data_IF_361501056644
#
_entry.id   IF_361501056644
#
_cell.length_a   1.000
_cell.length_b   1.000
_cell.length_c   1.000
_cell.angle_alpha   90.00
_cell.angle_beta   90.00
_cell.angle_gamma   90.00
#
_symmetry.space_group_name_H-M   'P 1'
#
loop_
_entity.id
_entity.type
_entity.pdbx_description
1 polymer ?
#
# COMPACT_ATOMS: atom_id res chain seq x y z
N UNK A 1 -2.64 -10.62 -5.61
CA UNK A 1 -1.99 -12.12 -6.08
C UNK A 1 -0.30 -11.92 -6.17
N UNK A 2 0.05 -13.07 -5.90
CA UNK A 2 1.45 -13.33 -6.91
C UNK A 2 1.53 -13.46 -8.30
N UNK A 3 0.18 -13.28 -9.16
CA UNK A 3 0.35 -13.52 -10.08
C UNK A 3 0.88 -12.34 -11.04
N UNK A 4 0.24 -11.44 -10.46
CA UNK A 4 1.40 -10.12 -11.11
C UNK A 4 2.40 -9.99 -11.82
N UNK A 5 3.06 -11.05 -10.36
CA UNK A 5 4.59 -10.74 -10.68
C UNK A 5 5.32 -11.05 -11.89
N UNK A 6 4.74 -11.97 -12.87
CA UNK A 6 5.46 -11.95 -14.27
C UNK A 6 5.05 -10.79 -15.10
N UNK A 7 3.99 -9.98 -15.15
CA UNK A 7 3.41 -8.62 -15.95
C UNK A 7 4.22 -7.65 -15.19
N UNK A 8 4.70 -7.34 -14.13
CA UNK A 8 5.19 -6.46 -13.47
C UNK A 8 6.80 -6.32 -13.96
N UNK A 9 7.91 -7.86 -14.05
CA UNK A 9 7.99 -7.91 -14.72
C UNK A 9 8.62 -7.99 -16.38
N UNK A 10 7.59 -8.34 -17.09
CA UNK A 10 7.25 -7.68 -18.63
C UNK A 10 7.15 -6.42 -18.52
N UNK A 11 6.74 -5.85 -17.80
CA UNK A 11 6.24 -4.40 -17.82
C UNK A 11 7.84 -3.42 -17.51
N UNK A 12 8.67 -4.29 -17.22
CA UNK A 12 10.51 -3.94 -17.19
C UNK A 12 10.74 -3.70 -15.42
N UNK A 13 10.27 -4.07 -14.24
CA UNK A 13 10.62 -3.60 -13.39
C UNK A 13 11.55 -4.73 -13.03
N UNK A 14 12.92 -4.36 -12.69
CA UNK A 14 14.26 -4.96 -12.62
C UNK A 14 14.50 -5.42 -11.36
N UNK A 15 13.74 -4.62 -9.78
CA UNK A 15 13.81 -5.40 -8.81
C UNK A 15 12.18 -5.95 -7.84
N UNK A 16 12.25 -6.72 -7.14
CA UNK A 16 11.20 -6.44 -6.52
C UNK A 16 11.63 -6.32 -5.02
N UNK A 17 10.89 -5.26 -3.98
CA UNK A 17 10.72 -5.05 -2.86
C UNK A 17 9.51 -5.74 -1.43
N UNK A 18 9.62 -6.25 -1.24
CA UNK A 18 8.49 -6.83 -0.15
C UNK A 18 9.16 -7.04 1.11
N UNK A 19 7.77 -7.09 2.60
CA UNK A 19 7.87 -6.80 3.56
C UNK A 19 8.56 -7.82 4.31
N UNK A 20 8.68 -8.76 4.01
CA UNK A 20 8.85 -9.99 4.97
C UNK A 20 9.19 -11.35 3.97
N UNK A 21 10.01 -12.17 4.72
CA UNK A 21 10.92 -13.35 3.89
C UNK A 21 9.35 -14.52 3.06
N UNK A 22 8.85 -14.56 3.85
CA UNK A 22 7.53 -15.40 3.37
C UNK A 22 6.92 -14.93 1.64
N UNK A 23 6.74 -13.54 1.83
CA UNK A 23 6.54 -12.84 0.79
C UNK A 23 7.83 -13.25 -0.75
N UNK A 24 8.93 -12.82 -0.37
CA UNK A 24 10.40 -13.43 -0.78
C UNK A 24 9.96 -14.88 -1.54
N UNK A 25 9.81 -15.98 -0.83
CA UNK A 25 10.08 -16.97 -1.20
C UNK A 25 9.18 -17.93 -1.48
N UNK A 26 7.79 -17.00 -1.64
CA UNK A 26 6.44 -17.27 -2.59
C UNK A 26 7.00 -16.79 -3.81
N UNK A 27 7.59 -15.21 -4.16
CA UNK A 27 7.91 -15.08 -5.43
C UNK A 27 8.89 -15.80 -5.77
N UNK A 28 10.07 -16.34 -4.87
CA UNK A 28 10.84 -17.24 -5.41
C UNK A 28 10.05 -18.73 -6.10
N UNK A 29 8.88 -19.11 -5.70
CA UNK A 29 8.47 -20.61 -6.33
C UNK A 29 8.10 -20.11 -7.67
N UNK A 30 7.87 -18.37 -7.97
CA UNK A 30 7.33 -17.86 -9.54
C UNK A 30 8.62 -17.76 -10.23
N UNK A 31 9.39 -16.89 -9.64
CA UNK A 31 10.03 -16.62 -10.53
C UNK A 31 11.73 -16.94 -9.73
N UNK A 32 12.61 -17.36 -10.32
CA UNK A 32 13.70 -17.61 -9.81
C UNK A 32 15.38 -16.80 -9.97
N UNK A 33 14.73 -15.71 -10.81
CA UNK A 33 16.02 -14.70 -11.00
C UNK A 33 15.97 -13.34 -11.01
N UNK A 34 14.64 -13.05 -10.74
CA UNK A 34 14.52 -11.62 -10.41
C UNK A 34 14.72 -10.92 -9.40
N UNK A 35 15.95 -9.84 -9.08
CA UNK A 35 16.16 -9.79 -7.75
C UNK A 35 15.29 -9.10 -6.70
N UNK A 36 15.29 -9.63 -5.15
CA UNK A 36 14.43 -9.50 -4.36
C UNK A 36 14.94 -9.13 -3.10
N UNK A 37 14.50 -7.92 -2.54
CA UNK A 37 14.56 -7.00 -1.17
C UNK A 37 13.68 -7.43 -0.14
N UNK A 38 13.84 -7.94 1.14
CA UNK A 38 13.44 -7.77 2.48
C UNK A 38 13.56 -6.38 2.92
N UNK A 39 12.40 -5.91 3.01
CA UNK A 39 12.69 -4.70 3.75
C UNK A 39 12.71 -4.60 5.25
N UNK A 40 12.00 -5.58 6.03
CA UNK A 40 12.23 -6.38 7.09
C UNK A 40 13.54 -6.56 7.23
N UNK A 41 13.85 -6.46 8.75
CA UNK A 41 15.49 -6.96 8.89
C UNK A 41 15.01 -8.61 9.23
N UNK A 42 16.29 -9.53 8.72
CA UNK A 42 15.44 -11.01 8.32
C UNK A 42 16.40 -11.30 9.90
N UNK A 43 15.88 -12.56 10.65
CA UNK A 43 16.38 -13.19 11.62
C UNK A 43 16.82 -14.07 11.49
N UNK A 44 18.55 -14.08 12.15
CA UNK A 44 19.67 -14.88 12.26
C UNK A 44 19.36 -15.68 11.45
N UNK A 45 18.34 -16.94 12.40
CA UNK A 45 18.06 -18.13 11.58
C UNK A 45 17.59 -18.78 10.21
N UNK A 46 17.25 -17.37 9.76
CA UNK A 46 16.74 -17.43 8.03
C UNK A 46 17.71 -17.09 6.94
N UNK A 47 19.04 -16.55 7.71
CA UNK A 47 19.89 -16.07 6.99
C UNK A 47 20.56 -16.86 5.81
N UNK A 48 20.69 -18.49 6.07
CA UNK A 48 20.93 -19.65 4.99
C UNK A 48 20.01 -19.44 3.73
N UNK A 49 18.84 -19.45 4.37
CA UNK A 49 17.49 -19.77 3.30
C UNK A 49 17.44 -18.44 2.46
N UNK A 50 17.85 -17.02 2.92
CA UNK A 50 18.05 -15.88 2.04
C UNK A 50 19.27 -16.21 0.83
N UNK A 51 20.33 -16.85 1.84
CA UNK A 51 21.95 -16.84 0.94
C UNK A 51 21.03 -17.79 -0.12
N UNK A 52 20.87 -18.81 -0.01
CA UNK A 52 20.18 -20.09 -0.73
C UNK A 52 19.43 -19.14 -1.91
N UNK A 53 18.25 -18.80 -1.75
CA UNK A 53 17.34 -18.16 -2.21
C UNK A 53 17.60 -16.70 -3.26
N UNK A 54 19.07 -16.03 -2.81
CA UNK A 54 19.39 -15.40 -3.58
C UNK A 54 18.20 -13.81 -3.21
N UNK A 55 18.10 -13.75 -1.75
CA UNK A 55 17.32 -12.61 -1.46
C UNK A 55 17.96 -12.19 -1.03
N UNK A 56 18.17 -10.46 -1.17
CA UNK A 56 18.69 -9.27 -0.05
C UNK A 56 18.16 -9.14 0.48
N UNK A 57 18.99 -8.41 2.07
CA UNK A 57 18.33 -8.23 2.88
C UNK A 57 18.42 -7.09 3.67
N UNK A 58 17.96 -6.62 4.60
CA UNK A 58 17.76 -5.04 4.71
C UNK A 58 18.31 -5.12 6.40
N UNK A 59 19.69 -3.94 6.29
CA UNK A 59 20.48 -3.99 7.60
C UNK A 59 20.56 -2.67 7.75
N UNK A 60 19.84 -2.47 9.55
CA UNK A 60 19.33 -0.93 10.18
C UNK A 60 20.50 -0.52 11.21
N UNK A 61 21.19 -1.69 11.47
CA UNK A 61 21.58 -1.26 12.95
C UNK A 61 22.78 -1.90 13.18
N UNK A 62 24.01 -1.62 13.40
CA UNK A 62 25.74 -2.22 13.75
C UNK A 62 25.36 -3.36 14.74
N UNK A 63 24.39 -2.94 15.55
CA UNK A 63 24.20 -4.80 16.34
C UNK A 63 23.85 -5.46 15.12
N UNK A 64 22.85 -5.60 14.58
CA UNK A 64 22.79 -6.51 13.38
C UNK A 64 23.74 -6.92 12.49
N UNK A 65 24.29 -6.09 12.26
CA UNK A 65 25.78 -6.17 11.19
C UNK A 65 26.89 -7.00 12.01
N UNK A 66 27.41 -6.98 13.68
CA UNK A 66 28.17 -7.40 14.27
C UNK A 66 27.96 -9.09 14.09
N UNK A 67 26.25 -9.12 14.37
CA UNK A 67 25.70 -10.50 14.48
C UNK A 67 26.04 -11.24 13.08
N UNK A 68 25.59 -11.05 11.95
CA UNK A 68 26.01 -11.03 10.95
C UNK A 68 27.28 -11.78 10.29
N UNK A 69 28.39 -10.88 11.05
CA UNK A 69 29.32 -10.99 10.48
C UNK A 69 30.20 -12.04 10.67
N UNK A 70 30.21 -12.78 10.96
CA UNK A 70 30.36 -14.40 11.09
C UNK A 70 29.91 -15.72 9.91
N UNK A 71 28.73 -14.98 9.37
CA UNK A 71 27.75 -15.78 8.37
C UNK A 71 29.07 -15.93 7.13
N UNK A 72 29.21 -17.01 6.60
CA UNK A 72 29.82 -18.06 5.49
C UNK A 72 29.44 -18.11 3.97
N UNK A 73 27.86 -18.08 3.78
CA UNK A 73 27.26 -18.00 2.56
C UNK A 73 26.82 -16.19 2.32
N UNK A 74 27.19 -16.65 0.87
CA UNK A 74 27.31 -14.96 0.28
C UNK A 74 25.74 -14.47 0.69
N UNK A 75 25.69 -13.35 0.82
CA UNK A 75 24.54 -12.39 0.77
C UNK A 75 24.40 -11.17 0.53
N UNK A 76 23.66 -10.44 -0.10
CA UNK A 76 23.39 -9.11 -0.65
C UNK A 76 22.64 -8.44 0.92
N UNK A 77 23.39 -7.11 0.95
CA UNK A 77 22.97 -6.10 1.77
C UNK A 77 22.47 -5.16 1.39
N UNK A 78 21.34 -4.24 1.42
CA UNK A 78 21.19 -3.19 1.29
C UNK A 78 21.02 -2.69 2.74
N UNK A 79 21.56 -1.34 3.11
CA UNK A 79 21.75 -0.62 4.03
C UNK A 79 20.66 0.49 4.46
N UNK A 80 19.54 0.32 5.56
CA UNK A 80 18.94 1.29 5.64
C UNK A 80 18.84 2.43 6.58
N UNK A 81 18.95 3.79 6.25
CA UNK A 81 19.04 4.93 7.02
C UNK A 81 17.72 5.16 7.41
N UNK A 82 17.77 5.72 8.67
CA UNK A 82 16.59 6.38 9.25
C UNK A 82 16.89 7.99 9.39
N UNK A 83 16.55 8.80 8.50
CA UNK A 83 16.18 9.89 8.29
C UNK A 83 15.28 10.99 8.74
N UNK A 84 14.98 10.25 9.54
CA UNK A 84 14.02 11.41 10.65
C UNK A 84 12.58 10.63 10.88
N UNK A 85 12.27 9.38 10.29
CA UNK A 85 10.87 8.45 10.03
C UNK A 85 10.99 7.61 11.79
N UNK A 86 11.76 7.65 12.43
CA UNK A 86 11.79 6.92 13.59
C UNK A 86 11.45 5.65 13.56
N UNK A 87 11.88 4.63 12.71
CA UNK A 87 11.09 3.35 12.65
C UNK A 87 11.97 2.19 12.65
N UNK A 88 13.38 2.54 11.91
CA UNK A 88 14.04 1.42 11.72
C UNK A 88 15.25 2.24 10.39
N UNK A 89 16.58 2.03 10.96
CA UNK A 89 17.78 1.96 10.11
C UNK A 89 18.70 3.05 10.78
N UNK A 90 20.13 3.46 10.42
CA UNK A 90 21.35 4.07 10.68
C UNK A 90 20.85 5.46 11.04
N UNK A 91 20.64 6.15 11.94
CA UNK A 91 20.53 7.88 12.52
C UNK A 91 21.59 8.68 12.29
N UNK A 92 23.10 7.63 12.35
CA UNK A 92 24.46 8.66 13.11
C UNK A 92 25.51 7.56 11.75
N UNK A 93 26.18 8.92 11.57
CA UNK A 93 27.70 8.45 10.72
C UNK A 93 28.62 7.30 11.66
N UNK A 94 28.80 7.55 12.53
CA UNK A 94 29.85 6.62 13.31
C UNK A 94 29.58 5.33 13.03
N UNK A 95 28.01 5.06 13.57
CA UNK A 95 27.70 3.50 13.56
C UNK A 95 27.36 2.86 12.27
N UNK A 96 27.22 3.71 11.47
CA UNK A 96 27.00 3.72 9.61
C UNK A 96 28.31 3.32 8.86
N UNK A 97 29.52 3.98 9.34
CA UNK A 97 30.76 3.78 9.39
C UNK A 97 31.50 2.73 9.29
N UNK A 98 31.38 2.31 10.79
CA UNK A 98 31.63 0.87 11.75
C UNK A 98 30.91 -0.35 10.83
N UNK A 99 29.77 -0.13 10.46
CA UNK A 99 28.64 -0.93 9.94
C UNK A 99 29.69 -1.43 8.62
N UNK A 100 29.64 -0.61 7.50
CA UNK A 100 30.10 -0.07 6.23
C UNK A 100 31.61 -1.28 6.24
N UNK A 101 32.29 -0.59 7.33
CA UNK A 101 34.03 -1.81 7.48
C UNK A 101 33.79 -2.79 7.91
N UNK A 102 32.61 -3.23 8.73
CA UNK A 102 32.40 -4.27 8.91
C UNK A 102 32.13 -5.42 7.89
N UNK A 103 31.39 -4.52 7.23
CA UNK A 103 30.42 -5.59 6.04
C UNK A 103 31.94 -5.76 5.03
N UNK A 104 32.83 -4.59 4.48
CA UNK A 104 33.85 -4.85 3.71
C UNK A 104 34.85 -5.45 4.22
N UNK A 105 35.01 -5.70 5.32
CA UNK A 105 36.02 -7.15 5.72
C UNK A 105 35.50 -8.40 5.67
N UNK A 106 34.05 -8.55 5.28
CA UNK A 106 33.79 -10.32 5.52
C UNK A 106 33.35 -10.16 4.01
N UNK A 107 33.49 -11.18 3.37
CA UNK A 107 33.85 -11.17 1.30
C UNK A 107 32.49 -11.84 1.18
N UNK A 108 31.89 -12.04 2.20
CA UNK A 108 30.32 -12.60 2.19
C UNK A 108 29.08 -11.81 1.79
N UNK A 109 29.64 -10.91 2.62
CA UNK A 109 28.78 -9.79 2.60
C UNK A 109 28.52 -8.84 1.59
N UNK A 110 27.67 -9.30 0.63
CA UNK A 110 27.79 -7.98 -0.44
C UNK A 110 26.93 -6.87 -0.21
N UNK A 111 27.84 -5.53 -0.49
CA UNK A 111 26.82 -4.21 0.29
C UNK A 111 26.42 -3.84 -1.41
N UNK A 112 25.02 -3.93 -1.47
CA UNK A 112 24.59 -3.82 -3.11
C UNK A 112 24.17 -2.54 -2.65
N UNK A 113 22.75 -2.17 -1.92
CA UNK A 113 22.36 -1.17 -1.76
C UNK A 113 22.07 -0.10 -0.41
N UNK A 114 21.62 0.88 -0.31
CA UNK A 114 21.67 1.84 0.43
C UNK A 114 19.97 3.05 0.06
N UNK A 115 19.51 3.04 1.56
CA UNK A 115 18.11 3.61 1.08
C UNK A 115 17.73 4.39 2.56
N UNK A 116 16.66 5.30 2.35
CA UNK A 116 15.76 5.51 3.33
C UNK A 116 14.47 5.61 2.85
N UNK A 117 13.36 5.71 3.86
CA UNK A 117 12.12 6.02 3.86
C UNK A 117 11.53 7.60 3.78
N UNK A 118 10.51 7.89 2.84
CA UNK A 118 10.10 9.37 2.73
C UNK A 118 8.63 9.12 3.96
N UNK A 119 8.63 9.88 5.04
CA UNK A 119 7.18 9.78 5.69
C UNK A 119 6.40 10.55 4.99
N UNK A 120 6.31 11.61 4.11
CA UNK A 120 5.92 12.59 3.75
C UNK A 120 5.26 12.25 1.93
N UNK A 121 4.28 12.61 1.35
CA UNK A 121 4.10 12.93 -0.26
C UNK A 121 4.95 14.40 -0.88
N UNK A 122 4.75 15.46 0.08
CA UNK A 122 5.54 16.47 -0.60
C UNK A 122 6.13 17.17 -1.75
N UNK A 123 6.85 17.89 -2.29
CA UNK A 123 7.88 17.78 -2.74
C UNK A 123 8.55 18.93 -2.11
N UNK A 124 7.83 20.18 -1.54
CA UNK A 124 8.14 21.44 -0.90
C UNK A 124 7.98 20.81 0.83
N UNK A 125 7.16 20.07 0.89
CA UNK A 125 7.48 19.41 2.49
C UNK A 125 7.94 20.00 3.15
N UNK A 126 8.42 20.79 4.50
CA UNK A 126 9.50 20.96 5.37
C UNK A 126 10.17 19.28 6.18
N UNK A 127 9.28 18.50 6.20
CA UNK A 127 9.57 17.42 7.12
C UNK A 127 9.96 16.20 5.64
N UNK A 128 9.74 16.27 4.62
CA UNK A 128 10.74 15.99 3.52
C UNK A 128 12.12 16.48 3.79
N UNK A 129 12.23 17.65 2.84
CA UNK A 129 13.59 18.44 3.24
C UNK A 129 14.43 18.52 4.23
N UNK A 130 13.81 17.72 5.26
CA UNK A 130 14.40 17.75 6.87
C UNK A 130 15.08 16.17 7.08
N UNK A 131 14.51 15.37 6.11
CA UNK A 131 14.80 13.45 5.87
C UNK A 131 15.74 13.76 4.71
N UNK A 132 15.64 14.72 3.55
CA UNK A 132 16.90 14.44 3.02
C UNK A 132 18.19 15.19 3.28
N UNK A 133 18.07 16.26 4.20
CA UNK A 133 19.41 16.60 4.72
C UNK A 133 19.39 15.51 5.40
N UNK A 134 19.03 15.02 6.92
CA UNK A 134 19.43 14.48 7.93
C UNK A 134 20.05 12.76 6.67
N UNK A 135 19.54 12.50 5.84
CA UNK A 135 20.18 11.62 4.62
C UNK A 135 21.64 11.70 4.47
N UNK A 136 21.66 13.03 4.47
CA UNK A 136 22.97 13.30 3.37
C UNK A 136 24.11 14.03 4.13
N UNK A 137 23.38 14.55 5.39
CA UNK A 137 24.54 14.27 7.15
C UNK A 137 24.90 13.33 7.31
N UNK A 138 23.84 11.75 7.13
CA UNK A 138 24.00 10.76 8.10
C UNK A 138 25.33 9.74 7.42
N UNK A 139 25.14 9.84 5.72
CA UNK A 139 26.24 9.46 4.62
C UNK A 139 26.93 10.12 3.81
N UNK A 140 27.11 11.67 4.68
CA UNK A 140 28.31 12.45 4.01
C UNK A 140 29.99 11.78 3.71
N UNK A 141 30.14 11.53 4.44
CA UNK A 141 31.54 10.51 4.89
C UNK A 141 31.39 9.10 3.85
N UNK A 142 30.48 8.71 3.51
CA UNK A 142 29.89 7.37 2.58
C UNK A 142 30.07 8.19 0.50
N UNK A 143 30.90 7.40 -0.17
CA UNK A 143 30.83 7.57 -1.54
C UNK A 143 29.72 6.69 -2.02
N UNK A 144 28.25 7.43 -1.79
CA UNK A 144 27.04 6.84 -3.02
C UNK A 144 27.39 6.26 -3.96
N UNK A 145 28.10 6.45 -4.59
CA UNK A 145 28.64 5.95 -6.28
C UNK A 145 29.32 4.88 -5.97
N UNK A 146 29.75 4.01 -4.72
CA UNK A 146 30.19 2.46 -4.61
C UNK A 146 29.03 1.82 -4.25
N UNK A 147 27.48 2.46 -4.07
CA UNK A 147 26.09 1.12 -4.32
C UNK A 147 25.75 1.33 -5.92
N UNK A 148 25.84 0.11 -6.11
CA UNK A 148 25.00 -0.44 -7.23
C UNK A 148 23.45 0.23 -7.25
N UNK A 149 22.50 0.36 -5.91
CA UNK A 149 21.61 0.86 -6.16
C UNK A 149 21.39 1.86 -4.48
N UNK A 150 21.03 3.22 -5.02
CA UNK A 150 20.38 4.15 -3.72
C UNK A 150 19.26 4.33 -4.30
N UNK A 151 18.05 4.34 -3.44
CA UNK A 151 17.18 4.50 -3.37
C UNK A 151 16.01 5.20 -2.14
N UNK A 152 15.49 5.81 -2.13
CA UNK A 152 14.73 6.68 -1.75
C UNK A 152 13.62 7.37 -1.93
N UNK A 153 13.14 7.67 -3.39
CA UNK A 153 11.36 8.05 -3.61
C UNK A 153 10.76 6.59 -3.55
N UNK A 154 9.23 6.94 -3.37
CA UNK A 154 8.13 5.84 -3.39
C UNK A 154 7.20 6.50 -4.77
N UNK A 155 6.43 5.62 -4.74
CA UNK A 155 4.73 5.79 -5.60
C UNK A 155 4.80 7.44 -5.95
N UNK A 156 4.49 8.36 -5.27
CA UNK A 156 4.12 9.53 -5.39
C UNK A 156 5.20 10.64 -5.38
N UNK A 157 6.17 10.33 -4.45
CA UNK A 157 7.22 11.18 -4.90
C UNK A 157 8.22 10.89 -5.85
N UNK A 158 8.28 9.48 -6.34
CA UNK A 158 8.82 9.29 -7.57
C UNK A 158 8.18 9.88 -8.97
N UNK A 159 7.11 10.28 -8.81
CA UNK A 159 5.98 10.59 -9.90
C UNK A 159 6.12 12.05 -9.87
N UNK A 160 6.44 12.80 -8.50
CA UNK A 160 6.17 14.06 -8.66
C UNK A 160 7.24 15.07 -8.77
N UNK A 161 8.38 14.63 -8.17
CA UNK A 161 9.44 15.26 -8.09
C UNK A 161 10.57 15.14 -8.96
N UNK A 162 11.16 16.18 -8.88
CA UNK A 162 12.50 15.98 -9.56
C UNK A 162 13.63 14.63 -8.93
N UNK A 163 13.72 14.23 -10.02
CA UNK A 163 14.87 13.24 -9.41
C UNK A 163 16.12 13.56 -8.51
N UNK A 164 16.46 12.64 -7.46
CA UNK A 164 17.34 13.33 -6.46
C UNK A 164 18.98 12.20 -7.25
N UNK A 165 19.82 13.59 -7.81
CA UNK A 165 21.16 13.03 -8.61
C UNK A 165 21.66 11.73 -8.37
N UNK A 166 21.98 11.68 -6.99
CA UNK A 166 22.40 10.19 -6.58
C UNK A 166 21.76 9.12 -6.44
N UNK A 167 20.59 8.97 -6.78
CA UNK A 167 19.34 8.06 -6.71
C UNK A 167 19.27 7.57 -7.88
N UNK A 168 19.92 6.07 -8.05
CA UNK A 168 19.41 5.28 -9.52
C UNK A 168 17.82 4.55 -9.45
N UNK A 169 17.44 4.55 -8.01
CA UNK A 169 16.36 3.33 -7.48
C UNK A 169 15.08 4.42 -6.99
N UNK A 170 13.87 3.86 -7.72
CA UNK A 170 12.67 3.91 -6.85
C UNK A 170 11.39 2.98 -6.05
N UNK A 171 10.58 3.08 -5.44
CA UNK A 171 10.19 2.09 -4.77
C UNK A 171 8.92 2.39 -5.10
N UNK A 172 8.13 1.96 -6.32
CA UNK A 172 6.58 1.94 -6.72
C UNK A 172 5.83 0.70 -6.11
N UNK A 173 4.88 1.04 -5.24
CA UNK A 173 3.86 0.57 -4.86
C UNK A 173 2.53 0.81 -5.12
N UNK A 174 1.83 1.34 -4.38
CA UNK A 174 0.26 2.00 -4.65
C UNK A 174 0.16 2.22 -5.72
N UNK A 175 1.03 2.90 -7.01
CA UNK A 175 1.10 3.44 -8.16
C UNK A 175 0.91 2.19 -9.04
N UNK A 176 1.26 1.16 -8.70
CA UNK A 176 1.23 0.06 -9.66
C UNK A 176 0.00 -0.96 -9.34
N UNK A 177 -0.87 -0.66 -8.76
CA UNK A 177 -2.10 -0.96 -8.64
C UNK A 177 -3.18 0.20 -9.20
N UNK A 178 -2.81 1.45 -9.93
CA UNK A 178 -3.47 2.19 -10.45
C UNK A 178 -3.98 3.27 -9.07
N UNK A 179 -3.46 3.26 -8.36
CA UNK A 179 -3.73 4.25 -7.15
C UNK A 179 -2.51 5.41 -7.26
N UNK A 180 -2.74 7.13 -6.38
CA UNK A 180 -2.33 7.48 -6.03
C UNK A 180 -2.76 8.34 -4.86
N UNK A 181 -1.82 8.63 -3.53
CA UNK A 181 -2.34 8.87 -2.43
C UNK A 181 -2.38 10.23 -1.82
N UNK A 182 -3.24 11.06 -3.70
CA UNK A 182 -3.13 12.57 -3.10
C UNK A 182 -4.81 12.53 -2.60
N UNK A 183 -5.16 13.61 -1.76
CA UNK A 183 -6.04 13.14 -1.05
C UNK A 183 -7.43 13.69 -1.87
N UNK A 184 -8.73 13.38 -1.92
CA UNK A 184 -9.69 13.60 -2.42
C UNK A 184 -10.09 15.20 -2.17
N UNK A 185 -10.30 16.08 -3.08
CA UNK A 185 -10.62 17.36 -2.22
C UNK A 185 -11.93 17.13 -2.54
N UNK A 186 -13.16 16.99 -1.83
CA UNK A 186 -14.18 17.01 -1.68
C UNK A 186 -14.63 18.21 -0.92
N UNK A 187 -15.21 19.16 -1.79
CA UNK A 187 -15.87 20.58 -1.52
C UNK A 187 -16.40 21.04 -0.06
N UNK A 188 -16.67 19.26 1.13
CA UNK A 188 -17.54 19.76 2.03
C UNK A 188 -16.45 20.89 2.92
N UNK A 189 -17.63 21.46 4.09
CA UNK A 189 -17.25 22.41 5.21
C UNK A 189 -16.20 21.49 5.75
N UNK A 190 -15.78 20.07 6.08
CA UNK A 190 -14.64 19.25 7.20
C UNK A 190 -13.36 19.66 6.07
N UNK A 191 -13.48 19.68 4.49
CA UNK A 191 -12.47 20.00 4.15
C UNK A 191 -11.91 21.02 3.85
N UNK A 192 -12.99 22.32 3.74
CA UNK A 192 -12.83 23.79 3.79
C UNK A 192 -11.68 23.75 4.85
N UNK A 193 -12.57 23.49 6.37
CA UNK A 193 -11.48 23.65 7.62
C UNK A 193 -10.07 23.46 7.85
N UNK A 194 -9.95 21.91 7.17
CA UNK A 194 -9.00 20.81 7.08
C UNK A 194 -7.96 21.42 6.27
N UNK A 195 -8.72 22.30 5.45
CA UNK A 195 -7.63 23.26 4.39
C UNK A 195 -6.84 24.14 4.84
N UNK A 196 -7.98 25.47 5.97
CA UNK A 196 -7.55 26.42 6.17
C UNK A 196 -6.35 26.06 6.98
N UNK A 197 -6.57 24.78 7.82
CA UNK A 197 -5.33 24.28 9.02
C UNK A 197 -4.53 23.81 8.11
N UNK A 198 -4.28 23.28 7.21
CA UNK A 198 -2.82 23.03 6.43
C UNK A 198 -2.65 24.40 5.91
N UNK A 199 -3.13 25.59 5.76
CA UNK A 199 -2.59 26.97 4.99
C UNK A 199 -1.97 27.55 6.03
N UNK A 200 -2.64 27.50 7.33
CA UNK A 200 -2.45 28.01 8.80
C UNK A 200 -0.43 27.26 9.15
N UNK A 201 -0.77 25.98 9.07
CA UNK A 201 0.16 25.29 9.44
C UNK A 201 1.69 25.47 8.29
N UNK A 202 1.19 25.56 7.07
CA UNK A 202 1.95 25.99 5.89
C UNK A 202 2.53 27.16 6.09
N UNK A 203 1.92 28.14 6.59
CA UNK A 203 2.57 29.71 6.76
C UNK A 203 3.21 29.67 8.18
N UNK A 204 2.62 28.88 9.21
CA UNK A 204 4.02 28.63 10.22
C UNK A 204 5.33 28.33 10.05
N UNK A 205 5.09 27.71 8.96
CA UNK A 205 6.62 26.88 8.86
C UNK A 205 7.47 27.40 7.41
N UNK A 206 6.74 28.21 6.60
CA UNK A 206 7.40 28.70 5.76
C UNK A 206 7.23 28.44 4.45
N UNK A 207 6.72 27.15 3.97
CA UNK A 207 6.67 25.94 3.55
C UNK A 207 5.26 26.91 1.62
N UNK A 208 6.70 27.00 0.84
CA UNK A 208 5.73 27.02 -0.12
C UNK A 208 4.80 26.52 -0.91
N UNK A 209 3.81 26.61 -2.00
CA UNK A 209 2.54 26.66 -2.42
C UNK A 209 3.22 24.95 -2.83
N UNK A 210 2.39 24.01 -2.37
CA UNK A 210 2.24 22.08 -2.35
C UNK A 210 2.00 22.09 -4.09
N UNK A 211 2.25 22.25 -5.80
CA UNK A 211 1.48 22.00 -6.55
C UNK A 211 2.34 20.45 -6.59
N UNK A 212 0.97 19.51 -6.63
CA UNK A 212 1.23 18.46 -7.43
C UNK A 212 0.79 18.18 -8.37
N UNK A 213 1.44 17.62 -9.43
CA UNK A 213 0.86 17.45 -10.88
C UNK A 213 0.03 16.60 -10.24
N UNK A 214 -1.12 16.85 -10.99
CA UNK A 214 -2.99 15.97 -10.50
C UNK A 214 -3.04 15.46 -12.14
N UNK A 215 -1.99 15.56 -12.78
CA UNK A 215 -2.47 15.20 -14.30
C UNK A 215 -1.82 13.71 -14.36
N UNK A 216 -1.29 13.03 -13.27
CA UNK A 216 -1.00 11.53 -13.50
C UNK A 216 -1.96 10.73 -13.15
N UNK A 217 -2.45 10.43 -14.73
CA UNK A 217 -3.57 9.24 -14.78
C UNK A 217 -3.14 7.89 -14.77
N UNK A 218 -3.28 7.38 -13.55
CA UNK A 218 -3.41 5.79 -13.82
C UNK A 218 -4.42 5.15 -13.54
N UNK A 219 -4.77 4.37 -14.21
CA UNK A 219 -6.08 3.17 -14.14
C UNK A 219 -5.99 2.43 -13.35
N UNK A 220 -7.22 2.22 -12.13
CA UNK A 220 -7.29 1.49 -10.94
C UNK A 220 -7.07 -0.07 -11.63
N UNK A 221 -6.47 -1.10 -11.43
CA UNK A 221 -6.03 -2.41 -11.82
C UNK A 221 -7.26 -3.57 -10.41
N UNK A 222 -7.91 -3.06 -9.88
CA UNK A 222 -8.63 -3.50 -8.32
C UNK A 222 -9.72 -3.24 -8.43
N UNK A 223 -11.05 -4.29 -9.14
CA UNK A 223 -12.13 -4.31 -8.74
C UNK A 223 -12.95 -4.87 -7.90
N UNK A 224 -13.62 -5.14 -7.21
CA UNK A 224 -14.51 -5.98 -6.13
C UNK A 224 -16.24 -5.41 -5.98
N UNK A 225 -16.12 -7.34 -6.35
CA UNK A 225 -17.98 -7.43 -6.77
C UNK A 225 -18.96 -8.23 -5.92
N UNK A 226 -19.91 -8.36 -5.57
CA UNK A 226 -20.63 -9.13 -5.24
C UNK A 226 -21.84 -9.38 -5.84
N UNK A 227 -23.12 -9.74 -5.35
CA UNK A 227 -24.42 -9.80 -5.98
C UNK A 227 -25.23 -10.17 -4.45
N UNK A 228 -26.26 -9.59 -5.00
CA UNK A 228 -27.78 -9.35 -4.37
C UNK A 228 -28.61 -10.62 -3.98
N UNK A 229 -28.26 -11.40 -2.69
CA UNK A 229 -28.93 -12.56 -2.69
C UNK A 229 -30.47 -12.72 -1.96
N UNK A 230 -30.82 -11.42 -1.16
CA UNK A 230 -32.19 -11.69 -0.97
C UNK A 230 -32.50 -9.80 -1.18
N UNK A 231 -33.78 -9.71 -1.08
CA UNK A 231 -34.78 -8.30 -1.30
C UNK A 231 -35.46 -8.22 -0.41
N UNK A 232 -35.63 -7.28 0.23
CA UNK A 232 -36.81 -7.15 1.64
C UNK A 232 -37.56 -5.54 1.94
N UNK A 233 -38.61 -5.60 2.08
CA UNK A 233 -39.64 -3.89 2.17
C UNK A 233 -38.66 -4.17 3.40
N UNK A 234 -38.70 -2.91 4.18
CA UNK A 234 -38.50 -2.80 5.50
C UNK A 234 -39.08 -1.19 5.99
N UNK A 235 -40.55 -1.58 6.59
CA UNK A 235 -41.14 -0.85 7.30
C UNK A 235 -40.44 0.04 8.80
N UNK A 236 -41.72 1.68 8.35
CA UNK A 236 -41.37 2.51 9.52
C UNK A 236 -41.41 1.79 11.33
N UNK A 237 -40.57 1.91 11.57
CA UNK A 237 -40.17 1.37 12.78
C UNK A 237 -39.32 -0.01 13.14
N UNK A 238 -38.77 -0.43 11.59
CA UNK A 238 -38.13 -1.70 11.93
C UNK A 238 -36.47 -1.66 11.95
N UNK A 239 -35.83 -1.94 12.38
CA UNK A 239 -35.03 -2.57 12.04
C UNK A 239 -34.08 -2.81 11.05
N UNK A 240 -32.95 -2.84 10.78
CA UNK A 240 -31.99 -3.55 9.64
C UNK A 240 -31.00 -4.06 10.52
N UNK A 241 -30.03 -4.85 10.81
CA UNK A 241 -29.17 -5.40 11.06
C UNK A 241 -28.96 -5.13 12.34
N UNK A 242 -27.52 -5.78 12.76
CA UNK A 242 -27.43 -5.61 14.37
C UNK A 242 -27.25 -4.59 14.76
N UNK A 243 -27.20 -3.96 16.41
CA UNK A 243 -27.10 -2.50 16.91
C UNK A 243 -28.19 -1.74 16.85
N UNK A 244 -29.34 -1.98 16.09
CA UNK A 244 -30.70 -1.51 16.10
C UNK A 244 -30.70 0.16 15.41
N UNK A 245 -29.98 -0.49 13.61
CA UNK A 245 -30.01 0.31 13.33
C UNK A 245 -31.62 0.82 12.58
N UNK A 246 -32.52 1.68 13.31
CA UNK A 246 -33.95 1.62 13.45
C UNK A 246 -34.41 2.50 11.85
N UNK A 247 -35.34 1.80 10.99
CA UNK A 247 -35.52 3.05 10.38
C UNK A 247 -36.85 3.61 10.30
N UNK A 248 -36.83 5.05 10.01
CA UNK A 248 -37.91 6.09 10.30
C UNK A 248 -38.16 6.56 8.69
N UNK A 249 -39.99 6.88 8.07
CA UNK A 249 -39.90 7.20 7.33
C UNK A 249 -40.87 6.19 6.58
N UNK A 250 -40.77 6.77 4.99
CA UNK A 250 -41.83 5.98 3.94
C UNK A 250 -40.83 4.14 4.35
N UNK A 251 -41.27 3.35 3.56
CA UNK A 251 -41.36 2.51 3.64
C UNK A 251 -40.51 2.00 2.47
N UNK A 252 -39.08 1.33 2.50
CA UNK A 252 -37.98 1.30 1.73
C UNK A 252 -37.28 -0.25 1.55
N UNK A 253 -37.07 -0.64 0.17
CA UNK A 253 -36.65 -1.56 -0.26
C UNK A 253 -34.82 -1.94 -0.05
N UNK A 254 -34.72 -2.82 0.23
CA UNK A 254 -33.34 -3.40 1.46
C UNK A 254 -32.67 -4.69 0.14
N UNK A 255 -31.50 -4.36 -0.23
CA UNK A 255 -31.14 -5.83 -0.63
C UNK A 255 -30.37 -6.07 0.04
N UNK A 256 -29.66 -7.45 0.18
CA UNK A 256 -28.77 -7.72 1.02
C UNK A 256 -28.02 -8.70 -0.29
N UNK A 257 -26.80 -7.73 0.19
CA UNK A 257 -25.57 -8.24 -0.81
C UNK A 257 -24.58 -9.15 0.30
N UNK A 258 -24.14 -10.49 -0.46
CA UNK A 258 -22.84 -11.14 -0.04
C UNK A 258 -21.57 -10.81 0.21
N UNK A 259 -21.49 -10.01 0.96
CA UNK A 259 -19.67 -9.48 1.01
C UNK A 259 -20.12 -8.63 2.40
N UNK A 260 -18.96 -8.69 3.65
CA UNK A 260 -18.77 -8.56 4.75
C UNK A 260 -17.59 -8.10 5.04
N UNK A 261 -17.33 -8.05 6.69
CA UNK A 261 -15.78 -7.98 7.29
C UNK A 261 -15.26 -8.95 7.69
N UNK A 262 -15.81 -10.25 7.53
CA UNK A 262 -14.56 -11.17 7.13
C UNK A 262 -14.14 -11.40 5.44
N UNK A 263 -14.76 -10.32 4.97
CA UNK A 263 -13.74 -10.59 3.51
C UNK A 263 -12.88 -9.44 3.40
N UNK A 264 -13.68 -8.60 4.49
CA UNK A 264 -12.11 -7.12 4.86
C UNK A 264 -12.98 -5.50 4.57
N UNK A 265 -14.58 -5.70 4.31
CA UNK A 265 -14.91 -4.15 4.71
C UNK A 265 -14.60 -4.04 5.87
N UNK A 266 -14.47 -2.96 6.25
CA UNK A 266 -14.50 -2.03 7.42
C UNK A 266 -15.82 -2.02 8.26
N UNK A 267 -16.13 -2.38 9.01
CA UNK A 267 -17.32 -1.74 9.84
C UNK A 267 -17.93 -0.44 10.09
N UNK A 268 -16.82 0.61 9.95
CA UNK A 268 -17.49 2.08 9.41
C UNK A 268 -17.81 2.04 7.66
N UNK A 269 -17.87 1.31 7.40
CA UNK A 269 -18.40 1.20 5.86
C UNK A 269 -19.79 1.37 5.34
N UNK A 270 -20.66 1.40 7.00
CA UNK A 270 -22.23 2.05 6.92
C UNK A 270 -21.85 3.42 6.52
N UNK A 271 -22.90 3.99 5.41
CA UNK A 271 -23.22 5.10 4.49
C UNK A 271 -22.28 5.01 3.63
N UNK A 272 -20.98 4.46 3.38
CA UNK A 272 -20.84 4.43 2.01
C UNK A 272 -22.13 3.73 0.91
N UNK A 273 -21.09 3.73 -0.30
CA UNK A 273 -21.90 3.29 -1.40
C UNK A 273 -21.53 2.11 -1.79
N UNK A 274 -22.33 1.53 -2.85
CA UNK A 274 -22.02 0.36 -3.41
C UNK A 274 -22.82 1.14 -5.08
N UNK A 275 -22.06 0.53 -6.32
CA UNK A 275 -22.90 0.23 -7.25
C UNK A 275 -23.70 -1.01 -8.30
N UNK A 276 -24.74 -0.37 -8.33
CA UNK A 276 -25.59 -1.37 -9.18
C UNK A 276 -26.37 -1.10 -10.32
N UNK A 277 -26.31 -1.91 -11.50
CA UNK A 277 -26.86 -1.30 -12.71
C UNK A 277 -26.28 -0.12 -13.10
N UNK A 278 -25.31 0.35 -12.49
CA UNK A 278 -24.88 1.88 -12.65
C UNK A 278 -25.41 3.24 -12.14
N UNK A 279 -25.93 3.04 -10.76
CA UNK A 279 -26.61 3.50 -9.81
C UNK A 279 -25.70 3.55 -8.52
N UNK A 280 -25.43 4.56 -8.04
CA UNK A 280 -25.10 4.54 -6.52
C UNK A 280 -26.09 4.10 -5.75
N UNK A 281 -26.32 3.38 -4.81
CA UNK A 281 -27.19 2.92 -3.53
C UNK A 281 -26.31 2.87 -2.33
N UNK A 282 -27.25 3.58 -1.04
CA UNK A 282 -26.15 3.78 0.19
C UNK A 282 -25.98 2.33 0.71
N UNK A 283 -25.27 1.86 1.39
CA UNK A 283 -25.37 1.07 2.91
C UNK A 283 -25.99 1.23 3.95
N UNK A 284 -26.77 0.96 4.73
CA UNK A 284 -27.22 1.14 6.11
C UNK A 284 -27.29 -0.27 7.36
N UNK A 285 -27.54 0.49 8.13
CA UNK A 285 -27.15 -0.49 9.36
C UNK A 285 -25.07 -0.89 9.09
N UNK A 286 -25.20 -1.96 10.03
CA UNK A 286 -24.02 -2.54 10.50
C UNK A 286 -23.48 -3.94 9.74
N UNK A 287 -22.18 -3.37 8.82
CA UNK A 287 -21.88 -4.33 8.33
C UNK A 287 -21.74 -5.96 9.07
N UNK A 288 -21.92 -7.04 8.60
CA UNK A 288 -22.11 -7.91 9.18
C UNK A 288 -20.91 -8.82 8.23
N UNK A 289 -20.83 -10.15 9.10
CA UNK A 289 -19.61 -11.00 8.88
C UNK A 289 -19.48 -11.30 7.18
N UNK A 290 -20.50 -11.61 6.70
CA UNK A 290 -20.34 -11.76 5.07
C UNK A 290 -21.99 -11.33 4.44
N UNK A 291 -22.12 -10.32 5.19
CA UNK A 291 -23.73 -9.18 4.14
C UNK A 291 -23.40 -8.04 4.84
N UNK A 292 -23.90 -7.29 3.60
CA UNK A 292 -24.39 -5.57 3.89
C UNK A 292 -25.91 -5.51 3.34
N UNK A 293 -26.49 -4.64 3.97
CA UNK A 293 -27.81 -3.96 3.75
C UNK A 293 -27.45 -2.71 2.81
N UNK A 294 -28.23 -2.79 1.76
CA UNK A 294 -28.19 -1.51 0.63
C UNK A 294 -29.72 -1.15 0.39
N UNK A 295 -29.77 0.24 0.36
CA UNK A 295 -31.24 0.65 0.14
C UNK A 295 -31.29 0.83 -1.33
N UNK A 296 -32.23 0.15 -1.72
CA UNK A 296 -32.37 -0.02 -3.76
C UNK A 296 -33.41 0.60 -4.28
N UNK A 297 -33.46 0.82 -5.25
CA UNK A 297 -34.85 0.86 -6.24
C UNK A 297 -35.74 -0.47 -6.11
N UNK A 298 -36.69 -0.29 -6.79
CA UNK A 298 -37.51 -1.38 -7.49
C UNK A 298 -37.10 -2.47 -8.20
N UNK A 299 -36.78 -1.84 -9.14
CA UNK A 299 -35.72 -2.09 -10.46
C UNK A 299 -34.23 -3.67 -9.96
N UNK A 300 -34.59 -3.58 -9.06
CA UNK A 300 -32.78 -4.47 -8.56
C UNK A 300 -33.35 -5.64 -7.93
N UNK A 301 -32.88 -6.78 -8.50
CA UNK A 301 -33.50 -8.33 -8.08
C UNK A 301 -32.14 -8.93 -7.80
N UNK A 302 -32.84 -9.73 -7.29
CA UNK A 302 -31.46 -11.00 -6.41
C UNK A 302 -30.85 -11.72 -7.59
N UNK A 303 -29.48 -11.46 -7.88
CA UNK A 303 -28.56 -12.10 -8.69
C UNK A 303 -28.11 -10.85 -9.42
N UNK A 304 -28.30 -9.95 -9.18
CA UNK A 304 -27.39 -8.40 -9.44
C UNK A 304 -26.28 -8.14 -9.42
N UNK A 305 -25.45 -8.20 -10.00
CA UNK A 305 -23.82 -7.71 -9.82
C UNK A 305 -24.03 -6.25 -9.00
N UNK A 306 -23.28 -6.44 -7.78
CA UNK A 306 -23.05 -5.16 -7.35
C UNK A 306 -21.74 -4.87 -7.16
N UNK A 307 -20.74 -3.74 -7.38
CA UNK A 307 -20.17 -3.07 -7.40
C UNK A 307 -19.32 -2.64 -6.20
N UNK A 308 -18.54 -3.11 -5.26
CA UNK A 308 -18.13 -2.75 -4.06
C UNK A 308 -17.03 -1.60 -4.47
N UNK A 309 -15.88 -1.93 -5.36
CA UNK A 309 -14.91 -1.42 -5.60
C UNK A 309 -15.15 -1.16 -6.92
N UNK A 310 -15.05 -0.37 -8.29
CA UNK A 310 -14.93 0.11 -8.91
C UNK A 310 -14.32 1.31 -9.68
N UNK A 311 -14.34 1.74 -11.19
CA UNK A 311 -13.87 2.95 -11.52
C UNK A 311 -14.65 3.75 -11.29
N UNK A 312 -16.43 3.55 -11.56
CA UNK A 312 -17.31 4.64 -10.63
C UNK A 312 -17.46 4.40 -9.21
N UNK A 313 -17.09 3.62 -8.59
CA UNK A 313 -16.95 3.54 -7.00
C UNK A 313 -15.59 3.35 -6.41
N UNK A 314 -15.10 4.55 -6.32
CA UNK A 314 -13.61 4.11 -5.92
C UNK A 314 -13.68 3.81 -4.53
N UNK A 315 -12.44 3.07 -4.46
CA UNK A 315 -11.40 2.50 -3.53
C UNK A 315 -11.38 3.58 -2.15
N UNK A 316 -11.46 4.98 -2.88
CA UNK A 316 -11.20 5.99 -2.26
C UNK A 316 -12.00 6.26 -1.16
N UNK A 317 -13.11 6.81 -1.84
CA UNK A 317 -14.64 6.85 -1.20
C UNK A 317 -15.01 5.94 0.00
N UNK A 318 -14.87 4.68 -0.18
CA UNK A 318 -14.86 3.87 1.11
C UNK A 318 -13.76 3.53 2.00
N UNK A 319 -12.63 4.63 1.57
CA UNK A 319 -11.39 4.66 2.65
C UNK A 319 -11.99 5.92 3.31
N UNK A 320 -12.08 6.97 2.93
CA UNK A 320 -12.60 7.89 3.17
C UNK A 320 -13.91 8.20 4.08
N UNK A 321 -14.95 7.30 3.98
CA UNK A 321 -16.22 6.80 4.26
C UNK A 321 -15.45 5.94 6.27
N UNK A 322 -14.72 4.63 5.82
CA UNK A 322 -13.76 4.51 7.00
C UNK A 322 -12.63 5.08 7.34
N UNK A 323 -12.32 6.30 7.00
CA UNK A 323 -11.42 7.29 7.88
C UNK A 323 -10.50 6.27 7.98
N UNK A 324 -9.85 5.62 6.66
CA UNK A 324 -9.13 5.01 6.57
C UNK A 324 -8.06 5.53 5.22
N UNK A 325 -6.43 4.68 5.04
CA UNK A 325 -6.38 4.57 3.86
C UNK A 325 -6.20 3.77 3.01
N UNK A 326 -6.28 3.94 1.21
CA UNK A 326 -6.25 3.05 0.59
C UNK A 326 -5.77 1.60 0.38
N UNK A 327 -4.54 1.95 1.02
CA UNK A 327 -3.29 0.96 1.53
C UNK A 327 -4.10 -0.14 2.34
N UNK A 328 -5.12 0.38 3.47
CA UNK A 328 -5.56 -0.35 4.19
C UNK A 328 -6.82 -1.41 3.76
N UNK A 329 -7.67 -0.33 2.84
CA UNK A 329 -8.45 -1.27 2.21
C UNK A 329 -8.42 -1.98 1.29
N UNK A 330 -6.96 -2.23 1.19
CA UNK A 330 -6.67 -3.44 -0.28
C UNK A 330 -5.59 -4.11 0.50
N UNK A 331 -5.42 -4.05 1.52
CA UNK A 331 -4.70 -5.07 2.56
C UNK A 331 -5.24 -5.89 3.14
N UNK A 332 -6.49 -5.62 3.75
CA UNK A 332 -7.72 -6.01 4.26
C UNK A 332 -8.77 -6.87 3.57
N UNK A 333 -8.57 -6.83 2.03
CA UNK A 333 -9.30 -7.59 1.66
C UNK A 333 -8.46 -9.18 1.58
N UNK A 334 -9.62 -10.16 2.20
CA UNK A 334 -9.71 -11.18 2.74
C UNK A 334 -8.48 -12.02 1.52
N UNK A 335 -8.04 -12.83 1.68
CA UNK A 335 -6.96 -13.56 1.09
C UNK A 335 -8.09 -15.30 0.14
N UNK A 336 -9.27 -15.31 1.07
CA UNK A 336 -9.86 -16.07 0.60
C UNK A 336 -10.57 -15.83 -0.60
N UNK A 337 -11.00 -14.39 -0.44
CA UNK A 337 -11.98 -13.73 -2.07
C UNK A 337 -11.26 -14.84 -3.41
N UNK A 338 -12.09 -15.55 -4.24
CA UNK A 338 -11.76 -15.66 -5.60
C UNK A 338 -11.05 -14.66 -6.13
N UNK A 339 -10.10 -14.35 -7.02
CA UNK A 339 -9.34 -13.72 -8.00
C UNK A 339 -9.12 -14.16 -9.33
N UNK A 340 -10.36 -13.15 -10.33
CA UNK A 340 -9.83 -13.66 -11.39
C UNK A 340 -8.85 -12.21 -11.94
N UNK A 341 -8.37 -13.29 -12.45
CA UNK A 341 -6.60 -11.68 -13.28
C UNK A 341 -7.43 -11.73 -14.75
N UNK A 342 -7.61 -11.09 -15.25
CA UNK A 342 -8.06 -10.09 -16.77
C UNK A 342 -7.22 -9.44 -17.07
N UNK A 343 -6.60 -9.77 -18.27
CA UNK A 343 -5.25 -9.04 -19.53
C UNK A 343 -5.94 -9.08 -20.48
N UNK A 344 -5.94 -7.78 -21.42
CA UNK A 344 -6.79 -7.54 -22.38
C UNK A 344 -8.00 -7.83 -22.54
N UNK A 345 -8.85 -7.68 -21.52
CA UNK A 345 -10.54 -7.61 -21.53
C UNK A 345 -10.39 -9.21 -21.53
N UNK A 346 -9.37 -10.32 -21.73
CA UNK A 346 -9.49 -11.56 -20.74
C UNK A 346 -9.31 -12.26 -20.03
N UNK A 347 -10.02 -13.18 -19.63
CA UNK A 347 -9.83 -13.98 -18.61
C UNK A 347 -8.44 -14.78 -18.68
N UNK A 348 -7.34 -14.62 -17.93
CA UNK A 348 -6.24 -15.07 -17.92
C UNK A 348 -6.37 -16.45 -17.10
N UNK A 349 -6.66 -15.76 -15.60
CA UNK A 349 -6.46 -17.09 -14.76
C UNK A 349 -7.65 -16.76 -13.59
N UNK A 350 -8.50 -18.09 -12.97
CA UNK A 350 -9.09 -17.68 -11.93
C UNK A 350 -8.45 -18.35 -10.38
N UNK A 351 -7.97 -17.76 -9.47
CA UNK A 351 -7.79 -18.43 -8.23
C UNK A 351 -8.59 -18.64 -7.46
N UNK A 352 -9.36 -19.57 -6.77
CA UNK A 352 -10.63 -20.04 -6.31
C UNK A 352 -9.75 -20.44 -4.98
N UNK A 353 -9.90 -20.21 -3.75
CA UNK A 353 -9.40 -21.40 -2.69
C UNK A 353 -10.09 -23.00 -2.68
N UNK A 354 -9.10 -23.71 -3.50
CA UNK A 354 -9.13 -25.65 -3.15
C UNK A 354 -9.63 -25.63 -1.42
N UNK A 355 -10.60 -25.82 -0.88
CA UNK A 355 -11.27 -26.31 0.01
C UNK A 355 -10.60 -27.92 0.21
#
# INVERSE_FOLDING_TARGET
GFYIINTLIEAGINYLAVSNLDEALKIREINKEIPILCLEPINLKWLEICSKENITITVSSLDYVKKINDFKNNIKIHIKIDSGMNRLGFDNKKDLEKAINLIKENSNLYLEGIYTHMGTLGINDPYRKKQLTSFEDITSNINLAEFKIVHIDRSVTAMCNKKIDYCNGVRMGISLYGYNQLPIINNTLKDKLRNIKRWLQRKKYHIENYEFDRNIDLTPALSLYSEVIEIKTVHNGEFVGYFGYLHQGEDITVATVCIGYADGLDLKSNGAYVSIKNKKYKIIGTINMGMISVVVDKNIMVGDKVAIISNDNGIRELSSCNETTIYKTMTCLSPLLPRVYIKNNKVEKIEEMSL
#
